data_IF_995722648433
#
_entry.id   IF_995722648433
#
_cell.length_a   1.000
_cell.length_b   1.000
_cell.length_c   1.000
_cell.angle_alpha   90.00
_cell.angle_beta   90.00
_cell.angle_gamma   90.00
#
_symmetry.space_group_name_H-M   'P 1'
#
loop_
_entity.id
_entity.type
_entity.pdbx_description
1 polymer ?
#
# COMPACT_ATOMS: atom_id res chain seq x y z
N UNK A 1 15.96 -13.14 24.82
CA UNK A 1 15.64 -14.60 24.62
C UNK A 1 16.86 -15.77 24.93
N UNK A 2 17.91 -15.40 24.55
CA UNK A 2 18.92 -16.38 24.82
C UNK A 2 19.43 -15.99 26.41
N UNK A 3 19.70 -14.72 26.79
CA UNK A 3 19.86 -14.67 28.48
C UNK A 3 19.03 -15.35 29.08
N UNK A 4 17.38 -15.28 29.09
CA UNK A 4 16.66 -16.20 29.92
C UNK A 4 16.94 -17.53 30.27
N UNK A 5 17.40 -17.95 28.88
CA UNK A 5 17.48 -19.52 28.64
C UNK A 5 18.54 -20.01 28.86
N UNK A 6 20.09 -19.04 29.58
CA UNK A 6 20.83 -19.78 29.80
C UNK A 6 21.22 -19.21 31.40
N UNK A 7 20.41 -18.52 31.77
CA UNK A 7 20.71 -17.51 32.88
C UNK A 7 19.56 -17.75 33.81
N UNK A 8 19.30 -19.16 34.49
CA UNK A 8 18.00 -19.40 35.46
C UNK A 8 17.12 -18.08 36.57
N UNK A 9 18.59 -17.78 37.06
CA UNK A 9 18.62 -16.61 38.32
C UNK A 9 18.04 -15.12 37.81
N UNK A 10 18.39 -14.81 36.32
CA UNK A 10 17.84 -13.73 35.65
C UNK A 10 16.40 -14.43 35.45
N UNK A 11 15.98 -15.51 34.83
CA UNK A 11 14.73 -16.22 34.18
C UNK A 11 14.10 -15.90 35.89
N UNK A 12 14.55 -16.45 36.93
CA UNK A 12 13.28 -16.29 38.11
C UNK A 12 12.93 -14.99 38.65
N UNK A 13 14.37 -14.16 38.67
CA UNK A 13 14.15 -12.98 38.72
C UNK A 13 12.81 -12.08 38.25
N UNK A 14 12.57 -12.30 36.61
CA UNK A 14 11.72 -11.46 36.06
C UNK A 14 10.70 -12.55 36.44
N UNK A 15 10.27 -13.51 36.79
CA UNK A 15 9.36 -14.67 36.65
C UNK A 15 8.82 -14.02 38.10
N UNK A 16 9.15 -13.60 39.21
CA UNK A 16 8.90 -13.50 40.29
C UNK A 16 8.12 -11.62 40.48
N UNK A 17 8.97 -11.11 39.52
CA UNK A 17 8.03 -9.84 39.02
C UNK A 17 7.33 -9.87 37.95
N UNK A 18 6.95 -10.74 37.04
CA UNK A 18 5.79 -10.59 36.07
C UNK A 18 4.54 -12.25 36.44
N UNK A 19 4.31 -11.72 37.63
CA UNK A 19 3.22 -12.88 38.27
C UNK A 19 1.91 -13.47 37.17
N UNK A 20 1.82 -12.24 36.55
CA UNK A 20 0.90 -12.30 35.19
C UNK A 20 1.26 -11.89 33.86
N UNK A 21 1.03 -12.83 33.27
CA UNK A 21 1.64 -12.37 31.71
C UNK A 21 0.19 -12.51 30.75
N UNK A 22 -0.43 -11.08 30.75
CA UNK A 22 -1.42 -10.77 29.59
C UNK A 22 -0.85 -10.18 28.45
N UNK A 23 -1.18 -11.15 27.01
CA UNK A 23 -1.22 -10.72 25.70
C UNK A 23 -2.31 -10.48 24.97
N UNK A 24 -2.28 -9.30 24.03
CA UNK A 24 -3.42 -9.04 23.46
C UNK A 24 -2.66 -9.16 22.19
N UNK A 25 -3.92 -9.34 20.85
CA UNK A 25 -3.11 -9.75 19.49
C UNK A 25 -2.59 -10.86 19.49
N UNK A 26 -2.98 -11.70 20.32
CA UNK A 26 -1.95 -13.04 20.84
C UNK A 26 -1.76 -13.94 18.97
N UNK A 27 -3.00 -13.84 17.99
CA UNK A 27 -2.37 -14.44 16.96
C UNK A 27 -1.28 -13.40 15.77
N UNK A 28 -0.88 -12.13 15.72
CA UNK A 28 0.04 -11.88 15.42
C UNK A 28 1.57 -11.70 16.03
N UNK A 29 1.67 -12.90 16.91
CA UNK A 29 2.73 -13.00 18.10
C UNK A 29 3.83 -14.32 16.69
N UNK A 30 5.50 -13.46 16.57
CA UNK A 30 6.33 -14.54 16.27
C UNK A 30 6.55 -15.42 16.78
N UNK A 31 7.17 -16.56 16.36
CA UNK A 31 8.16 -17.47 17.56
C UNK A 31 8.83 -16.97 18.41
N UNK A 32 9.78 -16.21 18.67
CA UNK A 32 10.35 -15.35 19.02
C UNK A 32 9.95 -14.47 20.67
N UNK A 33 8.42 -14.16 19.68
CA UNK A 33 7.66 -13.54 21.34
C UNK A 33 6.63 -14.79 21.95
N UNK A 34 6.34 -15.64 21.16
CA UNK A 34 5.93 -16.79 22.05
C UNK A 34 6.69 -17.30 22.74
N UNK A 35 7.97 -17.73 22.81
CA UNK A 35 8.85 -18.05 23.80
C UNK A 35 9.31 -17.69 24.94
N UNK A 36 8.96 -15.98 24.36
CA UNK A 36 9.43 -15.10 25.64
C UNK A 36 8.15 -15.32 26.30
N UNK A 37 7.43 -15.41 25.62
CA UNK A 37 5.54 -15.18 26.77
C UNK A 37 5.77 -16.13 27.37
N UNK A 38 5.98 -17.86 27.11
CA UNK A 38 6.01 -18.93 27.43
C UNK A 38 6.99 -18.96 28.52
N UNK A 39 8.00 -18.40 28.32
CA UNK A 39 9.61 -18.39 29.56
C UNK A 39 9.03 -17.75 30.70
N UNK A 40 8.09 -16.33 30.40
CA UNK A 40 7.89 -15.90 31.52
C UNK A 40 6.74 -16.17 32.79
N UNK A 41 5.93 -16.79 31.44
CA UNK A 41 4.56 -17.45 32.62
C UNK A 41 4.88 -18.77 32.96
N UNK A 42 5.86 -19.63 32.62
CA UNK A 42 6.53 -20.66 33.27
C UNK A 42 6.15 -21.16 34.46
N UNK A 43 6.77 -20.66 35.61
CA UNK A 43 6.97 -20.59 36.92
C UNK A 43 5.56 -20.39 37.52
N UNK A 44 4.37 -19.55 37.37
CA UNK A 44 2.91 -19.25 37.30
C UNK A 44 1.80 -20.10 37.28
N UNK A 45 2.42 -20.18 35.41
CA UNK A 45 0.92 -20.38 34.67
C UNK A 45 -0.07 -19.25 34.49
N UNK A 46 -0.04 -18.46 35.40
CA UNK A 46 -0.81 -17.20 34.90
C UNK A 46 -0.56 -16.31 34.02
N UNK A 47 -1.16 -17.08 32.58
CA UNK A 47 -1.21 -16.26 31.33
C UNK A 47 -2.70 -16.17 31.06
N UNK A 48 -3.16 -15.16 30.57
CA UNK A 48 -4.09 -14.62 29.73
C UNK A 48 -4.00 -14.06 28.31
N UNK A 49 -4.31 -14.86 27.44
CA UNK A 49 -4.30 -14.75 26.10
C UNK A 49 -5.36 -13.59 25.40
N UNK A 50 -5.13 -13.01 24.71
CA UNK A 50 -6.60 -12.37 23.70
C UNK A 50 -6.05 -12.38 22.06
N UNK A 51 -7.15 -12.43 21.44
CA UNK A 51 -7.06 -12.39 19.92
C UNK A 51 -8.04 -13.17 19.02
N UNK A 52 -7.82 -13.16 18.21
CA UNK A 52 -8.58 -13.43 16.79
C UNK A 52 -7.93 -13.92 15.89
N UNK A 53 -7.98 -15.45 15.40
CA UNK A 53 -7.44 -16.24 14.58
C UNK A 53 -7.91 -16.06 12.90
N UNK A 54 -9.06 -15.64 12.89
CA UNK A 54 -9.98 -14.82 11.91
C UNK A 54 -9.68 -13.31 11.38
N UNK A 55 -8.48 -13.18 12.42
CA UNK A 55 -7.45 -11.83 12.32
C UNK A 55 -5.86 -11.75 11.77
N UNK A 56 -5.50 -13.18 11.64
CA UNK A 56 -3.86 -13.05 11.39
C UNK A 56 -3.59 -12.57 10.20
N UNK A 57 -2.95 -11.60 9.56
CA UNK A 57 -2.82 -11.12 8.80
C UNK A 57 -1.18 -10.73 8.69
N UNK A 58 -0.31 -10.94 9.83
CA UNK A 58 0.77 -10.43 9.46
C UNK A 58 1.71 -11.59 9.33
N UNK A 59 1.57 -12.48 8.28
CA UNK A 59 2.43 -13.90 8.60
C UNK A 59 3.85 -13.60 7.38
N UNK A 60 3.24 -12.41 6.88
CA UNK A 60 4.55 -11.40 6.13
C UNK A 60 6.08 -11.18 7.02
N UNK A 61 5.26 -10.39 7.99
CA UNK A 61 5.99 -10.14 9.26
C UNK A 61 6.49 -11.28 10.16
N UNK A 62 6.26 -12.71 9.96
CA UNK A 62 6.91 -13.42 10.48
C UNK A 62 5.90 -14.33 11.66
N UNK A 63 4.54 -13.14 11.96
CA UNK A 63 3.36 -13.94 12.59
C UNK A 63 2.89 -15.82 12.71
N UNK A 64 2.67 -16.29 13.25
CA UNK A 64 2.36 -17.60 13.18
C UNK A 64 1.32 -17.82 13.77
N UNK A 65 -0.06 -18.06 12.88
CA UNK A 65 -1.43 -18.37 13.69
C UNK A 65 -1.18 -19.40 14.69
N UNK A 66 -0.62 -20.64 14.63
CA UNK A 66 -0.39 -21.71 14.79
C UNK A 66 -0.67 -21.61 16.63
N UNK A 67 0.81 -20.44 17.01
CA UNK A 67 0.20 -19.65 18.25
C UNK A 67 -0.85 -19.57 19.16
N UNK A 68 -2.12 -19.28 18.11
CA UNK A 68 -3.29 -18.97 19.02
C UNK A 68 -4.01 -20.68 18.96
N UNK A 69 -4.15 -20.54 17.81
CA UNK A 69 -4.44 -22.32 17.24
C UNK A 69 -3.95 -23.41 18.05
N UNK A 70 -2.53 -23.29 19.17
CA UNK A 70 -2.59 -24.71 19.75
C UNK A 70 -2.09 -24.21 21.33
N UNK A 71 -2.90 -22.62 21.74
CA UNK A 71 -2.32 -22.54 22.97
C UNK A 71 -3.01 -23.38 24.16
N UNK A 72 -4.05 -24.38 23.82
CA UNK A 72 -4.48 -25.12 24.95
C UNK A 72 -3.61 -26.29 25.04
N UNK A 73 -3.28 -26.71 23.70
CA UNK A 73 -2.80 -27.86 23.74
C UNK A 73 -1.13 -27.68 24.83
N UNK A 74 -0.58 -26.32 24.56
CA UNK A 74 0.45 -25.94 25.14
C UNK A 74 0.30 -25.70 26.60
N UNK A 75 -0.78 -24.62 27.16
CA UNK A 75 -1.14 -24.47 28.31
C UNK A 75 -2.21 -25.47 28.77
N UNK A 76 -1.82 -26.30 28.95
CA UNK A 76 -2.83 -27.44 29.55
C UNK A 76 -3.65 -27.02 30.86
N UNK A 77 -5.07 -27.18 30.70
CA UNK A 77 -5.75 -26.07 31.16
C UNK A 77 -6.22 -24.80 31.52
N UNK A 78 -5.79 -24.43 30.61
CA UNK A 78 -6.19 -23.06 29.72
C UNK A 78 -7.81 -23.25 29.86
N UNK A 79 -8.45 -22.28 29.90
CA UNK A 79 -10.24 -21.77 29.67
C UNK A 79 -10.05 -21.18 28.14
N UNK A 80 -10.96 -21.36 27.28
CA UNK A 80 -11.59 -20.64 26.48
C UNK A 80 -12.44 -19.88 26.46
N UNK A 81 -12.89 -18.37 26.23
CA UNK A 81 -14.08 -17.74 26.47
C UNK A 81 -14.09 -17.04 24.95
N UNK A 82 -15.25 -17.25 23.99
CA UNK A 82 -15.61 -16.93 22.89
C UNK A 82 -16.38 -15.44 22.85
N UNK A 83 -15.71 -14.60 22.97
CA UNK A 83 -16.49 -13.60 22.42
C UNK A 83 -17.19 -13.39 21.27
N UNK A 84 -18.04 -13.50 20.65
CA UNK A 84 -19.17 -14.04 19.52
C UNK A 84 -19.85 -12.80 19.40
N UNK A 85 -20.34 -11.98 20.21
CA UNK A 85 -21.23 -10.92 20.13
C UNK A 85 -20.10 -9.43 19.62
N UNK A 86 -20.73 -8.90 18.66
CA UNK A 86 -20.12 -7.83 17.92
C UNK A 86 -20.80 -6.50 18.48
N UNK A 87 -20.22 -5.35 18.73
CA UNK A 87 -20.95 -4.35 19.22
C UNK A 87 -20.88 -2.99 17.88
N UNK A 88 -19.69 -3.33 17.01
CA UNK A 88 -19.77 -2.48 15.97
C UNK A 88 -20.78 -2.37 14.92
N UNK A 89 -20.97 -3.32 14.10
CA UNK A 89 -21.55 -3.30 12.82
C UNK A 89 -22.72 -4.06 12.66
N UNK A 90 -23.64 -3.78 11.66
CA UNK A 90 -25.13 -4.12 11.16
C UNK A 90 -24.79 -5.82 11.20
N UNK A 91 -26.05 -6.18 11.20
CA UNK A 91 -26.06 -7.74 11.03
C UNK A 91 -25.78 -8.07 9.84
N UNK A 92 -26.06 -7.46 8.42
CA UNK A 92 -25.83 -7.73 7.50
C UNK A 92 -24.38 -7.66 7.03
N UNK A 93 -23.19 -6.59 7.40
CA UNK A 93 -22.18 -6.89 7.65
C UNK A 93 -21.65 -8.18 7.93
N UNK A 94 -22.11 -8.36 9.31
CA UNK A 94 -21.06 -9.52 9.77
C UNK A 94 -21.77 -10.66 9.44
N UNK A 95 -22.82 -11.14 8.79
CA UNK A 95 -23.25 -12.32 7.92
C UNK A 95 -22.58 -12.40 6.79
N UNK A 96 -22.20 -11.26 5.72
CA UNK A 96 -21.05 -11.11 4.99
C UNK A 96 -19.75 -11.63 5.22
N UNK A 97 -19.37 -11.18 6.06
CA UNK A 97 -17.81 -11.98 6.57
C UNK A 97 -17.83 -13.57 7.15
N UNK A 98 -18.87 -13.71 8.06
CA UNK A 98 -18.94 -14.72 8.59
C UNK A 98 -19.00 -16.02 7.17
N UNK A 99 -19.51 -15.43 6.01
CA UNK A 99 -19.55 -16.02 4.55
C UNK A 99 -18.32 -16.57 4.13
N UNK A 100 -18.01 -15.28 4.06
CA UNK A 100 -16.42 -15.26 3.54
C UNK A 100 -15.61 -16.35 4.51
N UNK A 101 -15.18 -16.06 5.70
CA UNK A 101 -14.18 -16.41 6.48
C UNK A 101 -14.35 -18.06 6.80
N UNK A 102 -15.76 -19.09 6.89
CA UNK A 102 -16.60 -19.59 6.92
C UNK A 102 -15.40 -20.95 5.81
N UNK A 103 -15.28 -20.33 5.11
CA UNK A 103 -14.29 -20.68 3.67
C UNK A 103 -12.64 -21.36 4.39
N UNK A 104 -12.00 -20.98 5.72
CA UNK A 104 -11.05 -21.02 5.75
C UNK A 104 -11.13 -22.72 6.60
N UNK A 105 -9.85 -23.62 6.22
CA UNK A 105 -10.24 -24.49 7.31
C UNK A 105 -9.29 -24.65 8.32
N UNK A 106 -8.27 -23.52 8.51
CA UNK A 106 -7.57 -23.37 9.87
C UNK A 106 -7.88 -22.35 10.88
N UNK A 107 -9.30 -22.71 11.45
CA UNK A 107 -10.07 -21.59 12.33
C UNK A 107 -10.07 -22.57 13.38
N UNK A 108 -10.58 -21.95 14.84
CA UNK A 108 -11.16 -22.17 15.65
C UNK A 108 -12.89 -21.92 15.46
N UNK A 109 -13.27 -22.00 14.86
CA UNK A 109 -14.66 -21.79 14.27
C UNK A 109 -15.21 -20.47 15.34
N UNK A 110 -15.91 -19.50 14.99
CA UNK A 110 -16.75 -18.51 16.10
C UNK A 110 -17.62 -17.57 14.74
N UNK A 111 -19.04 -17.40 15.01
CA UNK A 111 -19.87 -16.91 14.65
C UNK A 111 -19.90 -15.54 15.14
N UNK A 112 -19.82 -14.31 14.55
CA UNK A 112 -20.03 -12.76 14.98
C UNK A 112 -21.82 -12.70 14.91
N UNK A 113 -22.11 -12.09 15.73
CA UNK A 113 -23.49 -11.83 15.88
C UNK A 113 -23.77 -10.58 16.46
N UNK A 114 -24.76 -9.63 16.47
CA UNK A 114 -25.08 -8.53 17.02
C UNK A 114 -26.68 -7.96 17.18
N UNK A 115 -26.73 -7.07 17.90
CA UNK A 115 -27.93 -6.65 18.07
C UNK A 115 -28.21 -5.10 17.65
N UNK A 116 -27.27 -4.73 16.57
CA UNK A 116 -27.48 -3.65 16.05
C UNK A 116 -28.32 -3.48 14.73
N UNK A 117 -29.39 -4.53 14.77
CA UNK A 117 -30.11 -4.71 13.57
C UNK A 117 -29.66 -5.05 12.17
N UNK A 118 -30.24 -5.14 11.41
CA UNK A 118 -30.23 -5.54 9.89
C UNK A 118 -29.00 -4.94 9.34
N UNK A 119 -29.19 -3.70 9.47
CA UNK A 119 -28.56 -2.47 8.59
C UNK A 119 -29.09 -2.45 6.72
N UNK A 120 -28.08 -1.80 6.18
CA UNK A 120 -27.94 -2.17 5.03
C UNK A 120 -27.64 -3.01 4.51
N UNK A 121 -27.80 -3.37 3.38
CA UNK A 121 -27.17 -4.95 2.50
C UNK A 121 -25.65 -4.25 2.15
N UNK A 122 -25.11 -5.44 1.77
CA UNK A 122 -23.55 -4.90 1.40
C UNK A 122 -23.66 -4.29 -0.44
N UNK A 123 -23.29 -2.92 -0.33
CA UNK A 123 -23.44 -2.78 -1.42
C UNK A 123 -21.82 -3.16 -2.41
N UNK A 124 -22.42 -3.57 -3.99
CA UNK A 124 -21.33 -4.04 -4.78
C UNK A 124 -21.48 -3.18 -5.86
N UNK A 125 -20.29 -2.34 -6.54
CA UNK A 125 -20.72 -1.74 -7.90
C UNK A 125 -19.22 -2.48 -8.99
N UNK A 126 -19.85 -3.14 -10.07
CA UNK A 126 -18.84 -3.23 -11.36
C UNK A 126 -19.17 -2.02 -12.03
N UNK A 127 -17.43 -1.50 -11.95
CA UNK A 127 -16.95 -0.55 -12.48
C UNK A 127 -16.68 -0.89 -13.86
N UNK A 128 -16.58 -0.01 -15.05
CA UNK A 128 -16.58 -0.08 -16.26
C UNK A 128 -14.71 -0.17 -16.08
N UNK A 129 -13.96 0.92 -15.40
CA UNK A 129 -12.29 0.88 -15.32
C UNK A 129 -12.29 1.47 -13.91
N UNK A 130 -10.90 1.77 -12.97
CA UNK A 130 -10.48 2.59 -11.99
C UNK A 130 -10.71 3.85 -11.82
N UNK A 131 -11.06 4.70 -13.17
CA UNK A 131 -11.70 5.98 -13.09
C UNK A 131 -12.86 6.23 -12.65
N UNK A 132 -13.98 5.20 -13.06
CA UNK A 132 -15.16 4.80 -13.02
C UNK A 132 -15.49 4.76 -11.29
N UNK A 133 -14.33 3.84 -11.17
CA UNK A 133 -14.58 3.05 -9.61
C UNK A 133 -14.74 4.78 -8.54
N UNK A 134 -13.10 5.40 -9.00
CA UNK A 134 -13.37 6.09 -8.39
C UNK A 134 -14.13 7.64 -8.18
N UNK A 135 -14.69 7.82 -9.24
CA UNK A 135 -16.15 8.72 -9.43
C UNK A 135 -17.21 8.17 -8.87
N UNK A 136 -17.48 6.84 -8.70
CA UNK A 136 -18.82 6.32 -8.23
C UNK A 136 -18.43 6.42 -6.63
N UNK A 137 -17.42 5.96 -6.19
CA UNK A 137 -16.71 6.32 -4.42
C UNK A 137 -17.43 8.19 -3.89
N UNK A 138 -16.73 8.64 -5.22
CA UNK A 138 -16.66 9.98 -5.12
C UNK A 138 -18.38 10.66 -4.65
N UNK A 139 -19.78 9.89 -5.75
CA UNK A 139 -20.35 9.99 -5.77
C UNK A 139 -21.12 9.96 -4.16
N UNK A 140 -21.12 8.52 -4.17
CA UNK A 140 -21.76 8.35 -2.48
C UNK A 140 -21.15 9.35 -1.59
N UNK A 141 -19.99 8.93 -1.57
CA UNK A 141 -19.50 10.45 -0.52
C UNK A 141 -20.22 11.58 -0.42
N UNK A 142 -20.36 12.38 -1.79
CA UNK A 142 -20.90 13.68 -2.08
C UNK A 142 -22.52 13.03 -1.27
N UNK A 143 -23.33 12.05 -1.69
CA UNK A 143 -24.42 11.79 -1.25
C UNK A 143 -24.68 11.52 0.27
N UNK A 144 -23.88 10.77 0.95
CA UNK A 144 -23.70 10.82 2.38
C UNK A 144 -23.54 12.26 3.16
N UNK A 145 -22.98 13.20 2.40
CA UNK A 145 -22.34 14.26 3.15
C UNK A 145 -23.98 15.30 2.74
N UNK A 146 -25.08 15.34 2.05
CA UNK A 146 -26.04 15.52 1.81
C UNK A 146 -26.81 15.34 2.76
N UNK A 147 -26.46 14.23 3.42
CA UNK A 147 -27.56 13.41 4.63
C UNK A 147 -26.92 13.90 6.22
N UNK A 148 -25.85 14.56 5.96
CA UNK A 148 -25.34 15.01 7.22
C UNK A 148 -23.96 13.92 7.86
N UNK A 149 -23.40 12.76 6.79
CA UNK A 149 -22.52 12.75 7.39
C UNK A 149 -20.77 13.53 7.42
N UNK A 150 -19.65 13.37 8.07
CA UNK A 150 -18.51 13.70 7.56
C UNK A 150 -17.79 12.80 6.59
N UNK A 151 -16.78 13.81 6.41
CA UNK A 151 -15.56 13.10 5.41
C UNK A 151 -14.81 12.38 6.08
N UNK A 152 -14.65 12.33 7.80
CA UNK A 152 -13.87 11.45 7.87
C UNK A 152 -14.94 10.15 8.58
N UNK A 153 -15.86 10.35 8.27
CA UNK A 153 -16.57 8.62 8.47
C UNK A 153 -16.42 7.73 7.35
N UNK A 154 -15.79 8.38 6.54
CA UNK A 154 -15.55 7.73 5.05
C UNK A 154 -14.50 7.00 5.53
N UNK A 155 -13.89 5.43 4.95
CA UNK A 155 -12.45 4.73 4.72
C UNK A 155 -12.71 4.44 3.56
N UNK A 156 -11.72 4.17 2.59
CA UNK A 156 -11.64 3.72 1.32
C UNK A 156 -9.95 2.13 1.62
N UNK A 157 -10.80 1.30 1.50
CA UNK A 157 -9.52 0.31 1.85
C UNK A 157 -8.95 -0.40 0.86
N UNK A 158 -8.03 -0.35 0.29
CA UNK A 158 -7.30 -1.03 -0.84
C UNK A 158 -6.32 -2.23 -0.41
N UNK A 159 -6.13 -3.40 -1.03
CA UNK A 159 -5.15 -4.49 -1.22
C UNK A 159 -3.52 -4.10 -1.26
N UNK A 160 -3.44 -3.13 -2.23
CA UNK A 160 -1.97 -2.29 -2.42
C UNK A 160 -1.71 -0.68 -2.44
N UNK A 161 -0.84 -0.56 -2.24
CA UNK A 161 -0.68 0.95 -2.00
C UNK A 161 -0.67 1.53 -3.56
N UNK A 162 0.03 1.19 -4.82
CA UNK A 162 -0.44 1.28 -6.16
C UNK A 162 -2.06 1.72 -6.30
N UNK A 163 -3.43 0.86 -5.70
CA UNK A 163 -4.63 1.44 -6.04
C UNK A 163 -5.14 2.94 -5.35
N UNK A 164 -4.15 3.52 -4.61
CA UNK A 164 -4.39 4.48 -4.51
C UNK A 164 -4.49 5.72 -5.12
N UNK A 165 -3.75 5.69 -6.41
CA UNK A 165 -3.73 6.68 -7.28
C UNK A 165 -4.80 7.24 -8.24
N UNK A 166 -5.34 6.24 -8.40
CA UNK A 166 -6.63 6.67 -9.45
C UNK A 166 -7.87 7.47 -8.48
N UNK A 167 -7.75 6.66 -6.83
CA UNK A 167 -8.94 7.45 -6.10
C UNK A 167 -8.17 8.59 -5.86
N UNK A 168 -6.64 8.79 -5.24
CA UNK A 168 -5.91 10.23 -4.90
C UNK A 168 -6.40 11.33 -6.20
N UNK A 169 -5.65 11.09 -7.33
CA UNK A 169 -6.31 11.74 -8.59
C UNK A 169 -7.66 12.36 -8.88
N UNK A 170 -8.65 11.39 -8.83
CA UNK A 170 -10.15 11.98 -8.99
C UNK A 170 -10.13 12.37 -7.40
N UNK A 171 -9.80 12.55 -6.12
CA UNK A 171 -10.64 12.97 -5.40
C UNK A 171 -9.42 14.67 -5.33
N UNK A 172 -8.56 14.66 -5.75
CA UNK A 172 -7.60 16.04 -5.62
C UNK A 172 -8.88 17.15 -6.81
N UNK A 173 -8.60 16.60 -8.15
CA UNK A 173 -9.41 16.86 -8.98
C UNK A 173 -10.79 17.12 -8.72
N UNK A 174 -11.30 16.75 -7.66
CA UNK A 174 -13.16 16.41 -7.57
C UNK A 174 -12.96 17.79 -6.23
N UNK A 175 -11.73 18.15 -5.75
CA UNK A 175 -12.00 18.82 -4.19
C UNK A 175 -11.96 18.38 -3.31
N UNK A 176 -12.35 16.50 -3.00
CA UNK A 176 -12.15 16.09 -1.42
C UNK A 176 -11.05 15.82 -1.45
N UNK A 177 -11.30 16.56 0.30
CA UNK A 177 -10.03 16.24 0.87
C UNK A 177 -10.04 14.70 1.41
N UNK A 178 -8.60 14.48 1.39
CA UNK A 178 -8.48 12.74 1.80
C UNK A 178 -6.84 12.79 2.68
N UNK A 179 -6.23 12.07 3.43
CA UNK A 179 -5.40 11.31 4.04
C UNK A 179 -4.70 10.11 3.84
N UNK A 180 -4.21 9.80 3.92
CA UNK A 180 -2.93 8.20 4.10
C UNK A 180 -2.76 8.22 5.07
N UNK A 181 -3.23 6.75 5.79
CA UNK A 181 -2.81 6.45 6.96
C UNK A 181 -1.89 5.36 6.64
N UNK A 182 -0.87 5.53 7.16
CA UNK A 182 0.19 4.10 7.43
C UNK A 182 1.32 4.14 6.11
N UNK A 183 1.20 5.16 5.24
CA UNK A 183 1.73 5.42 3.79
C UNK A 183 1.91 7.03 3.72
N UNK A 184 2.17 7.25 2.30
CA UNK A 184 2.40 8.05 1.87
C UNK A 184 1.54 8.47 0.38
N UNK A 185 1.35 10.20 -0.33
CA UNK A 185 0.61 10.24 -1.04
C UNK A 185 1.40 9.91 -2.25
N UNK A 186 0.73 8.99 -3.30
CA UNK A 186 1.19 8.40 -4.44
C UNK A 186 2.40 9.06 -5.20
N UNK A 187 2.30 10.26 -5.31
CA UNK A 187 3.35 11.87 -6.02
C UNK A 187 3.99 11.49 -5.00
N UNK A 188 4.11 11.59 -3.64
CA UNK A 188 5.32 11.66 -2.32
C UNK A 188 6.04 10.41 -2.33
N UNK A 189 5.90 9.01 -2.80
CA UNK A 189 6.67 7.83 -2.54
C UNK A 189 8.26 8.34 -3.46
N UNK A 190 8.93 7.65 -3.04
CA UNK A 190 10.72 8.07 -2.92
C UNK A 190 10.80 7.75 -4.65
N UNK A 191 10.53 6.64 -5.27
CA UNK A 191 10.61 5.94 -6.32
C UNK A 191 10.03 6.61 -7.22
N UNK A 192 8.74 7.01 -6.95
CA UNK A 192 7.91 7.95 -7.59
C UNK A 192 8.19 9.25 -7.94
N UNK A 193 9.03 9.77 -7.21
CA UNK A 193 9.54 11.20 -6.87
C UNK A 193 10.76 10.96 -7.47
N UNK A 194 11.60 10.01 -7.64
CA UNK A 194 12.92 9.72 -8.54
C UNK A 194 12.70 9.74 -9.81
N UNK A 195 11.92 9.00 -10.71
CA UNK A 195 11.41 8.92 -11.67
C UNK A 195 10.87 10.02 -12.35
N UNK A 196 9.99 10.82 -11.79
CA UNK A 196 9.44 12.09 -11.85
C UNK A 196 10.57 13.06 -12.16
N UNK A 197 11.53 13.17 -11.23
CA UNK A 197 12.92 14.01 -11.21
C UNK A 197 13.78 13.50 -12.56
N UNK A 198 13.98 12.25 -12.85
CA UNK A 198 14.67 12.20 -14.52
C UNK A 198 14.18 12.57 -15.44
N UNK A 199 12.54 12.26 -15.63
CA UNK A 199 11.56 13.01 -16.54
C UNK A 199 11.63 14.50 -16.31
N UNK A 200 11.42 14.91 -15.35
CA UNK A 200 11.69 16.45 -15.54
C UNK A 200 13.02 16.98 -15.67
N UNK A 201 13.90 16.06 -15.94
CA UNK A 201 15.83 16.70 -16.15
C UNK A 201 15.29 16.44 -17.65
N UNK A 202 14.71 15.81 -18.32
CA UNK A 202 14.99 15.25 -19.74
C UNK A 202 14.02 16.77 -20.30
N UNK A 203 13.10 16.96 -19.66
CA UNK A 203 12.53 18.47 -20.04
C UNK A 203 12.91 19.66 -19.79
N UNK A 204 13.64 20.07 -18.71
CA UNK A 204 14.09 20.75 -18.33
C UNK A 204 15.87 20.42 -17.66
N UNK A 205 16.77 20.37 -18.47
CA UNK A 205 18.08 20.57 -18.45
C UNK A 205 18.61 21.33 -17.03
N UNK A 206 17.95 22.44 -16.69
CA UNK A 206 18.42 23.33 -16.02
C UNK A 206 18.16 23.19 -15.16
N UNK A 207 16.92 22.45 -14.03
CA UNK A 207 17.07 21.51 -12.84
C UNK A 207 17.69 21.02 -12.16
N UNK A 208 18.77 21.90 -11.85
CA UNK A 208 19.92 21.18 -11.01
C UNK A 208 19.36 20.42 -9.77
N UNK A 209 18.31 20.94 -9.08
CA UNK A 209 17.42 20.10 -7.80
C UNK A 209 17.23 19.11 -7.72
N UNK A 210 16.55 18.42 -9.24
CA UNK A 210 15.78 17.01 -9.37
C UNK A 210 17.11 16.53 -10.46
N UNK A 211 18.48 17.12 -10.62
CA UNK A 211 19.45 16.55 -11.30
C UNK A 211 20.04 15.84 -9.99
N UNK A 212 20.47 16.74 -8.60
CA UNK A 212 20.48 16.19 -7.54
C UNK A 212 20.18 15.28 -6.72
N UNK A 213 18.98 14.92 -7.08
CA UNK A 213 18.02 13.88 -6.83
C UNK A 213 18.83 12.62 -6.84
N UNK A 214 18.57 12.58 -8.57
CA UNK A 214 19.06 11.38 -9.53
C UNK A 214 19.88 10.73 -10.08
N UNK A 215 21.32 11.76 -9.75
CA UNK A 215 22.46 11.74 -10.55
C UNK A 215 23.04 10.46 -9.36
N UNK A 216 22.99 9.89 -8.21
CA UNK A 216 23.21 9.24 -7.82
C UNK A 216 22.16 7.83 -7.12
N UNK A 217 20.86 8.08 -7.86
CA UNK A 217 20.37 7.16 -7.04
C UNK A 217 19.39 6.43 -8.66
N UNK A 218 19.69 5.56 -9.06
CA UNK A 218 20.65 4.05 -8.17
C UNK A 218 21.79 4.67 -7.84
N UNK A 219 22.07 3.90 -6.66
CA UNK A 219 24.15 4.47 -6.75
C UNK A 219 24.81 4.40 -7.52
N UNK A 220 25.75 4.99 -7.91
CA UNK A 220 26.71 4.94 -9.37
C UNK A 220 28.35 5.44 -8.33
N UNK A 221 28.22 5.47 -7.82
CA UNK A 221 29.66 6.14 -6.73
C UNK A 221 29.89 7.16 -7.52
N UNK A 222 28.95 8.24 -7.01
CA UNK A 222 28.85 9.60 -7.36
C UNK A 222 28.45 10.39 -6.00
N UNK A 223 29.42 10.43 -5.31
CA UNK A 223 29.63 10.78 -3.66
C UNK A 223 29.07 12.58 -4.03
N UNK A 224 28.74 12.66 -2.20
CA UNK A 224 27.84 14.36 -1.87
C UNK A 224 29.12 15.05 -2.41
N UNK A 225 30.11 15.01 -2.02
CA UNK A 225 31.66 16.25 -2.48
C UNK A 225 31.83 16.18 -3.66
N UNK A 226 31.26 15.37 -4.46
CA UNK A 226 31.72 15.49 -6.03
C UNK A 226 30.28 16.31 -6.80
N UNK A 227 29.14 16.07 -6.05
CA UNK A 227 28.19 16.62 -6.38
C UNK A 227 28.10 18.31 -6.09
N UNK A 228 28.74 18.54 -5.26
CA UNK A 228 28.65 19.99 -4.42
C UNK A 228 30.19 20.50 -5.49
N UNK A 229 30.75 19.97 -5.92
CA UNK A 229 32.08 20.37 -6.55
C UNK A 229 31.55 20.77 -8.16
N UNK A 230 30.49 19.52 -8.47
CA UNK A 230 29.42 19.96 -9.84
C UNK A 230 29.32 21.45 -9.69
N UNK A 231 28.19 21.71 -8.49
CA UNK A 231 27.38 22.80 -7.98
C UNK A 231 27.83 23.74 -8.27
N UNK A 232 29.26 23.77 -7.44
CA UNK A 232 30.31 24.96 -7.74
C UNK A 232 30.67 25.76 -8.86
N UNK A 233 31.01 24.33 -9.87
CA UNK A 233 31.77 24.81 -10.78
C UNK A 233 30.40 24.96 -12.16
N UNK A 234 29.09 24.86 -11.73
CA UNK A 234 28.27 24.93 -12.38
C UNK A 234 27.70 26.76 -12.15
N UNK A 235 28.21 26.62 -10.65
CA UNK A 235 27.71 28.37 -10.50
C UNK A 235 28.96 29.26 -11.18
N UNK A 236 29.69 28.95 -11.09
CA UNK A 236 31.17 29.96 -11.59
C UNK A 236 31.43 30.14 -12.72
N UNK A 237 30.59 29.05 -13.58
CA UNK A 237 30.61 29.22 -14.91
C UNK A 237 29.33 30.04 -15.69
N UNK A 238 28.23 29.65 -14.85
CA UNK A 238 26.90 30.39 -15.00
C UNK A 238 25.99 29.65 -15.79
N UNK A 239 26.49 27.79 -15.82
CA UNK A 239 25.61 27.32 -16.54
C UNK A 239 25.00 25.86 -15.89
N UNK A 240 24.35 25.03 -16.41
CA UNK A 240 23.60 24.02 -15.36
C UNK A 240 24.54 22.94 -15.05
N UNK A 241 24.36 22.31 -13.97
CA UNK A 241 24.86 21.06 -13.39
C UNK A 241 25.70 19.84 -14.47
N UNK A 242 24.09 19.79 -15.27
CA UNK A 242 24.05 18.72 -16.68
C UNK A 242 25.74 18.87 -17.79
N UNK A 243 25.31 20.40 -18.01
CA UNK A 243 26.82 21.07 -18.55
C UNK A 243 28.19 20.35 -18.06
N UNK A 244 28.20 20.75 -17.39
CA UNK A 244 29.65 20.21 -16.35
C UNK A 244 29.90 19.00 -16.01
N UNK A 245 28.55 17.93 -16.12
CA UNK A 245 28.45 16.95 -16.16
C UNK A 245 29.29 16.48 -17.56
N UNK A 246 28.25 17.03 -18.93
CA UNK A 246 28.77 16.70 -20.32
C UNK A 246 30.22 17.04 -20.97
N UNK A 247 30.58 17.63 -19.93
CA UNK A 247 32.16 18.26 -20.24
C UNK A 247 33.22 18.00 -18.94
N UNK A 248 32.72 16.64 -18.51
CA UNK A 248 33.60 16.51 -17.09
C UNK A 248 35.09 15.99 -17.49
N UNK A 249 35.70 16.08 -18.07
CA UNK A 249 37.33 15.87 -18.87
C UNK A 249 38.03 17.57 -18.67
N UNK A 250 37.01 18.06 -18.89
CA UNK A 250 38.01 19.36 -19.04
C UNK A 250 37.83 20.24 -17.39
N UNK A 251 37.28 19.49 -16.49
CA UNK A 251 37.71 20.36 -14.93
C UNK A 251 38.63 18.93 -14.26
N UNK A 252 39.60 19.35 -13.78
CA UNK A 252 40.82 18.36 -13.20
C UNK A 252 40.36 18.07 -11.91
N UNK A 253 39.05 18.84 -11.08
CA UNK A 253 38.93 19.02 -10.53
C UNK A 253 37.87 17.30 -9.70
N UNK A 254 37.22 16.93 -10.89
CA UNK A 254 36.28 16.13 -11.41
C UNK A 254 36.96 14.51 -11.80
N UNK A 255 38.31 14.53 -12.18
CA UNK A 255 38.75 13.17 -12.54
C UNK A 255 38.88 12.17 -12.00
N UNK A 256 38.24 12.00 -11.32
CA UNK A 256 38.31 10.73 -10.32
C UNK A 256 37.36 10.19 -10.41
N UNK A 257 36.08 11.14 -10.77
CA UNK A 257 34.76 11.11 -10.69
C UNK A 257 34.38 10.94 -12.43
N UNK A 258 35.07 11.25 -13.20
CA UNK A 258 35.19 11.12 -14.55
C UNK A 258 34.28 9.99 -15.18
N UNK A 259 34.34 8.68 -14.89
CA UNK A 259 33.44 7.81 -15.56
C UNK A 259 32.33 7.32 -15.12
N UNK A 260 32.26 7.45 -13.93
CA UNK A 260 30.63 7.08 -13.32
C UNK A 260 29.50 8.84 -13.83
N UNK A 261 30.34 9.91 -14.03
CA UNK A 261 29.74 11.05 -14.47
C UNK A 261 29.51 11.01 -15.97
N UNK A 262 30.39 10.15 -16.61
CA UNK A 262 30.28 10.29 -18.35
C UNK A 262 29.37 8.97 -18.53
N UNK A 263 29.04 8.05 -17.90
CA UNK A 263 28.15 7.03 -18.14
C UNK A 263 26.85 7.47 -17.88
N UNK A 264 26.57 8.09 -16.34
CA UNK A 264 25.67 9.10 -16.21
C UNK A 264 25.08 10.31 -17.42
N UNK A 265 25.89 10.81 -17.62
CA UNK A 265 25.56 11.56 -19.08
C UNK A 265 24.90 10.68 -20.55
N UNK A 266 25.76 9.81 -20.45
CA UNK A 266 25.68 8.97 -21.87
C UNK A 266 24.10 7.84 -21.74
N UNK A 267 23.98 7.60 -20.51
CA UNK A 267 22.65 6.90 -20.57
C UNK A 267 21.59 8.36 -20.02
N UNK A 268 21.59 9.56 -19.96
CA UNK A 268 20.71 10.59 -20.08
C UNK A 268 20.73 10.97 -21.38
N UNK A 269 21.56 11.38 -22.00
CA UNK A 269 21.13 11.61 -23.55
C UNK A 269 20.25 10.34 -24.36
N UNK A 270 20.86 8.98 -23.68
CA UNK A 270 19.83 8.02 -24.59
C UNK A 270 18.77 8.11 -23.93
N UNK A 271 18.31 8.53 -22.84
CA UNK A 271 17.10 8.88 -22.34
C UNK A 271 16.35 10.09 -23.61
N UNK A 272 16.97 10.97 -23.27
CA UNK A 272 16.47 11.86 -24.42
C UNK A 272 16.36 11.56 -25.93
N UNK A 273 17.04 10.96 -26.40
CA UNK A 273 16.89 10.56 -27.57
C UNK A 273 15.88 9.42 -27.59
N UNK A 274 15.50 8.87 -26.51
CA UNK A 274 14.26 7.95 -27.11
C UNK A 274 13.12 8.96 -26.47
N UNK A 275 13.03 9.80 -25.84
CA UNK A 275 12.00 10.68 -25.33
C UNK A 275 11.40 11.36 -26.48
N UNK A 276 12.12 11.54 -28.33
CA UNK A 276 11.45 12.23 -29.02
C UNK A 276 10.98 10.72 -30.01
N UNK A 277 11.29 9.55 -29.42
CA UNK A 277 11.24 8.07 -30.56
C UNK A 277 10.27 7.20 -30.24
N UNK A 278 9.50 7.42 -29.09
CA UNK A 278 8.96 6.28 -28.02
C UNK A 278 7.71 7.23 -27.82
N UNK A 279 6.41 6.77 -27.94
CA UNK A 279 5.47 6.56 -27.31
C UNK A 279 5.25 6.87 -25.84
N UNK A 280 4.95 7.93 -25.26
CA UNK A 280 5.15 8.75 -23.84
C UNK A 280 5.10 7.68 -22.73
N UNK A 281 4.06 6.95 -22.93
CA UNK A 281 3.88 5.95 -22.02
C UNK A 281 5.10 4.52 -21.83
N UNK A 282 5.60 4.37 -23.08
CA UNK A 282 6.57 3.60 -23.38
C UNK A 282 7.82 4.24 -22.93
N UNK A 283 8.21 5.79 -23.06
CA UNK A 283 9.20 6.11 -22.48
C UNK A 283 9.52 6.03 -21.28
N UNK A 284 8.15 6.43 -20.45
CA UNK A 284 7.82 6.12 -18.98
C UNK A 284 8.84 4.83 -18.36
N UNK A 285 8.33 3.64 -19.34
CA UNK A 285 9.08 2.39 -18.95
C UNK A 285 10.39 2.07 -19.15
N UNK A 286 11.14 2.77 -20.39
CA UNK A 286 12.25 2.75 -20.42
C UNK A 286 12.84 3.61 -19.70
N UNK A 287 12.59 5.06 -19.19
CA UNK A 287 13.14 5.49 -18.28
C UNK A 287 13.73 4.58 -16.70
N UNK A 288 12.36 4.10 -16.33
CA UNK A 288 12.57 3.07 -15.11
C UNK A 288 13.68 1.89 -15.37
N UNK A 289 13.98 1.49 -16.74
CA UNK A 289 15.21 0.19 -16.88
C UNK A 289 16.28 0.87 -17.16
N UNK A 290 16.58 2.06 -18.05
CA UNK A 290 17.96 2.27 -18.48
C UNK A 290 18.19 3.33 -17.08
N UNK A 291 17.95 3.95 -16.40
CA UNK A 291 17.92 4.65 -15.41
C UNK A 291 19.30 3.63 -13.95
N UNK A 292 18.55 2.34 -14.31
CA UNK A 292 18.92 1.06 -13.53
C UNK A 292 17.99 0.80 -12.14
N UNK A 293 16.67 2.04 -12.03
CA UNK A 293 15.87 1.86 -10.58
C UNK A 293 15.25 0.23 -10.25
N UNK A 294 14.57 -0.23 -12.36
CA UNK A 294 14.34 -1.49 -11.91
C UNK A 294 14.79 -2.65 -11.31
N UNK A 295 16.13 -2.90 -11.53
CA UNK A 295 16.66 -3.78 -11.49
C UNK A 295 17.69 -3.64 -10.07
N UNK A 296 17.47 -2.53 -9.18
CA UNK A 296 18.24 -1.70 -8.06
C UNK A 296 16.50 -2.35 -7.11
N UNK A 297 15.85 -2.17 -7.37
CA UNK A 297 14.88 -2.68 -6.65
C UNK A 297 14.59 -4.10 -6.56
N UNK A 298 14.32 -5.34 -7.78
CA UNK A 298 14.26 -6.37 -7.91
C UNK A 298 15.90 -7.08 -7.19
N UNK A 299 16.68 -6.01 -6.87
CA UNK A 299 17.55 -7.22 -5.73
C UNK A 299 16.97 -6.79 -4.54
N UNK A 300 16.39 -6.11 -4.19
CA UNK A 300 15.52 -5.71 -2.51
C UNK A 300 14.56 -6.63 -2.50
N UNK A 301 14.22 -7.41 -3.03
CA UNK A 301 13.38 -8.54 -3.27
C UNK A 301 11.67 -8.07 -2.53
N UNK A 302 11.00 -8.53 -1.30
CA UNK A 302 9.70 -8.24 -0.91
C UNK A 302 9.49 -6.76 -0.79
N UNK A 303 10.57 -6.02 -0.30
CA UNK A 303 10.63 -4.34 -0.31
C UNK A 303 10.49 -3.60 -1.03
N UNK A 304 11.01 -4.35 -2.45
CA UNK A 304 11.66 -3.87 -3.93
C UNK A 304 9.95 -4.11 -4.85
N UNK A 305 9.27 -4.97 -4.27
CA UNK A 305 8.34 -5.56 -5.32
C UNK A 305 7.31 -4.54 -5.07
N UNK A 306 6.99 -3.91 -4.21
CA UNK A 306 5.69 -3.04 -3.99
C UNK A 306 6.59 -1.53 -4.25
N UNK A 307 7.44 -1.18 -4.53
CA UNK A 307 8.42 -0.19 -4.88
C UNK A 307 8.25 -0.19 -6.48
N UNK A 308 8.29 -1.49 -6.99
CA UNK A 308 8.05 -1.68 -8.44
C UNK A 308 6.92 -1.71 -8.87
N UNK A 309 5.56 -1.80 -8.28
CA UNK A 309 4.32 -1.73 -8.51
C UNK A 309 3.87 -0.50 -8.43
N UNK A 310 4.38 0.21 -7.35
CA UNK A 310 4.76 2.07 -7.65
C UNK A 310 4.59 2.49 -8.81
N UNK A 311 5.59 2.07 -9.43
CA UNK A 311 6.69 2.88 -10.99
C UNK A 311 5.72 2.04 -11.79
N UNK A 312 5.01 0.91 -11.95
CA UNK A 312 4.11 0.07 -13.12
C UNK A 312 3.14 1.59 -12.78
N UNK A 313 2.61 1.69 -11.88
CA UNK A 313 1.13 2.47 -11.31
C UNK A 313 1.29 3.87 -12.27
N UNK A 314 2.88 4.29 -11.66
CA UNK A 314 3.42 5.48 -12.56
C UNK A 314 3.33 5.46 -13.83
N UNK A 315 3.44 4.27 -14.37
CA UNK A 315 3.93 4.15 -15.88
C UNK A 315 2.06 4.18 -16.03
N UNK A 316 1.14 3.73 -15.57
CA UNK A 316 -0.14 3.46 -16.04
C UNK A 316 -0.67 5.20 -16.13
N UNK A 317 -0.69 5.76 -14.95
CA UNK A 317 -1.17 7.07 -14.78
C UNK A 317 -0.41 7.99 -16.27
N UNK A 318 1.14 7.90 -16.26
CA UNK A 318 1.38 8.34 -17.70
C UNK A 318 0.44 7.72 -18.82
N UNK A 319 0.44 6.49 -19.03
CA UNK A 319 -1.05 6.37 -20.38
C UNK A 319 -2.24 6.65 -20.49
N UNK A 320 -2.54 7.12 -18.89
CA UNK A 320 -4.19 7.64 -18.56
C UNK A 320 -4.43 9.07 -19.38
N UNK A 321 -3.07 9.49 -18.73
CA UNK A 321 -2.58 10.90 -19.97
C UNK A 321 -2.81 11.11 -20.99
N UNK A 322 -1.89 10.57 -21.44
CA UNK A 322 -2.03 10.28 -22.99
C UNK A 322 -3.38 9.71 -23.60
N UNK A 323 -3.83 9.28 -22.90
CA UNK A 323 -5.65 8.32 -23.40
C UNK A 323 -6.44 9.68 -23.20
N UNK A 324 -6.48 10.26 -22.18
CA UNK A 324 -7.34 11.78 -21.81
C UNK A 324 -6.58 12.69 -23.04
N UNK A 325 -5.61 12.57 -23.17
CA UNK A 325 -5.29 14.06 -23.84
C UNK A 325 -4.97 14.18 -25.41
N UNK A 326 -4.86 12.66 -26.14
CA UNK A 326 -4.84 12.34 -27.41
C UNK A 326 -3.33 13.04 -27.49
N UNK A 327 -3.21 13.71 -29.02
CA UNK A 327 -2.53 14.29 -29.85
C UNK A 327 -1.66 15.21 -28.89
N UNK A 328 -2.07 15.72 -28.35
CA UNK A 328 -1.80 17.04 -26.84
C UNK A 328 -1.23 16.71 -26.12
N UNK A 329 -0.75 15.33 -25.91
CA UNK A 329 -0.31 14.97 -24.49
C UNK A 329 1.09 15.25 -24.68
N UNK A 330 1.80 15.99 -23.67
CA UNK A 330 3.37 16.24 -23.90
C UNK A 330 3.94 15.66 -22.49
N UNK A 331 5.33 15.10 -22.79
CA UNK A 331 6.00 14.63 -20.77
C UNK A 331 5.95 16.37 -20.17
N UNK A 332 5.93 17.47 -20.64
CA UNK A 332 5.69 18.38 -19.86
C UNK A 332 4.53 18.88 -19.07
N UNK A 333 3.28 18.66 -19.77
CA UNK A 333 1.85 18.72 -19.57
C UNK A 333 1.73 17.22 -18.78
N UNK A 334 2.28 16.23 -18.51
CA UNK A 334 2.31 15.39 -17.88
C UNK A 334 2.88 15.70 -16.30
N UNK A 335 4.11 16.23 -16.04
CA UNK A 335 4.89 16.83 -15.13
C UNK A 335 3.57 18.09 -14.41
N UNK A 336 2.86 18.64 -14.85
CA UNK A 336 2.33 19.96 -14.49
C UNK A 336 1.02 18.94 -13.93
N UNK A 337 0.44 18.30 -14.75
CA UNK A 337 -0.44 17.52 -13.74
C UNK A 337 -0.19 17.19 -12.42
N UNK A 338 0.98 16.55 -12.63
CA UNK A 338 1.45 16.10 -11.39
C UNK A 338 2.03 17.21 -10.35
N UNK A 339 2.18 18.28 -10.64
CA UNK A 339 2.72 19.28 -9.33
C UNK A 339 1.32 19.86 -9.23
N UNK A 340 -0.11 19.94 -10.21
CA UNK A 340 -0.90 20.35 -10.08
C UNK A 340 -1.65 19.46 -8.65
N UNK A 341 -1.46 18.29 -8.31
CA UNK A 341 -2.37 17.24 -7.55
C UNK A 341 -1.05 17.36 -6.76
N UNK A 342 -0.66 17.11 -6.86
CA UNK A 342 0.82 17.38 -5.39
C UNK A 342 0.58 18.89 -4.73
N UNK A 343 0.45 19.93 -5.24
CA UNK A 343 -0.19 21.19 -4.29
C UNK A 343 -1.83 20.80 -3.90
N UNK A 344 -2.83 20.63 -4.79
CA UNK A 344 -3.62 20.58 -4.51
C UNK A 344 -4.03 20.06 -3.19
N UNK A 345 -2.99 19.06 -2.65
CA UNK A 345 -3.01 17.62 -1.46
C UNK A 345 -2.63 18.41 -0.29
N UNK A 346 -1.73 19.66 -0.88
CA UNK A 346 -1.18 20.13 1.04
C UNK A 346 -1.67 20.89 1.84
N UNK A 347 -3.42 20.92 1.94
CA UNK A 347 -4.50 20.94 3.06
C UNK A 347 -4.30 20.51 4.12
N UNK A 348 -4.33 21.31 5.26
CA UNK A 348 -4.55 20.94 6.67
C UNK A 348 -4.49 19.59 7.10
N UNK A 349 -3.73 19.17 7.21
CA UNK A 349 -3.98 17.65 8.44
C UNK A 349 -4.95 17.11 9.39
N UNK A 350 -5.51 18.21 9.76
CA UNK A 350 -6.48 18.24 10.69
C UNK A 350 -7.91 18.62 9.99
N UNK A 351 -7.87 19.16 9.00
CA UNK A 351 -8.99 19.11 7.99
C UNK A 351 -10.01 17.75 8.15
N UNK A 352 -11.44 18.13 8.22
CA UNK A 352 -12.27 17.16 8.02
C UNK A 352 -12.16 16.39 6.52
N UNK A 353 -11.10 14.79 6.28
CA UNK A 353 -11.08 14.21 5.25
C UNK A 353 -11.35 13.23 5.23
N UNK A 354 -11.58 12.05 3.98
CA UNK A 354 -11.93 10.93 3.64
C UNK A 354 -10.35 9.82 4.05
N UNK A 355 -10.38 9.13 4.89
CA UNK A 355 -9.14 7.86 5.42
C UNK A 355 -8.86 7.01 4.45
N UNK A 356 -8.06 7.44 3.61
CA UNK A 356 -7.44 6.44 2.77
C UNK A 356 -6.24 5.47 3.35
N UNK A 357 -6.13 3.92 3.37
CA UNK A 357 -5.39 2.94 3.54
C UNK A 357 -4.88 1.70 2.87
N UNK A 358 -4.20 0.84 3.02
CA UNK A 358 -4.29 -0.49 2.65
C UNK A 358 -5.40 -1.40 3.92
N UNK A 359 -5.46 -2.35 3.57
CA UNK A 359 -6.31 -3.25 4.38
C UNK A 359 -5.62 -3.33 5.81
N UNK A 360 -4.44 -3.78 5.10
CA UNK A 360 -3.56 -4.23 7.15
C UNK A 360 -3.33 -3.24 7.71
N UNK A 361 -3.40 -2.02 7.32
CA UNK A 361 -3.12 -0.48 8.20
C UNK A 361 -4.49 -0.07 8.69
N UNK A 362 -5.68 -0.71 8.29
CA UNK A 362 -7.08 -0.81 9.16
C UNK A 362 -7.25 -1.67 10.33
N UNK A 363 -6.68 -2.66 10.68
CA UNK A 363 -6.80 -3.51 11.58
C UNK A 363 -6.68 -2.41 12.99
N UNK A 364 -7.76 -2.93 13.69
CA UNK A 364 -8.14 -1.99 14.64
C UNK A 364 -8.80 -0.83 14.54
N UNK A 365 -9.15 -0.18 13.32
CA UNK A 365 -9.73 1.22 13.40
C UNK A 365 -11.35 0.42 12.73
N UNK A 366 -11.83 1.55 12.96
CA UNK A 366 -13.51 1.70 12.62
C UNK A 366 -14.39 2.67 11.86
N UNK A 367 -14.81 2.60 11.15
CA UNK A 367 -15.48 3.72 10.30
C UNK A 367 -16.55 3.73 10.19
N UNK A 368 -17.88 4.11 10.20
CA UNK A 368 -19.37 4.65 9.40
C UNK A 368 -19.58 3.80 8.46
N UNK A 369 -18.84 4.37 7.21
CA UNK A 369 -18.82 3.75 5.68
C UNK A 369 -17.21 3.31 5.44
N UNK A 370 -17.59 1.95 5.28
CA UNK A 370 -16.38 1.31 4.31
C UNK A 370 -16.76 1.05 3.02
N UNK A 371 -15.48 1.58 1.62
CA UNK A 371 -15.40 1.05 0.45
C UNK A 371 -14.23 0.32 0.51
N UNK A 372 -14.32 -1.05 0.41
CA UNK A 372 -12.96 -2.00 -0.47
C UNK A 372 -13.40 -1.95 -1.69
N UNK A 373 -11.71 -1.30 -2.25
CA UNK A 373 -11.84 -1.28 -3.48
C UNK A 373 -10.82 -2.30 -4.33
N UNK A 374 -11.00 -2.46 -5.79
CA UNK A 374 -10.50 -3.80 -6.44
C UNK A 374 -10.61 -4.74 -6.08
N UNK A 375 -12.13 -4.92 -6.18
CA UNK A 375 -12.70 -6.72 -5.35
C UNK A 375 -12.03 -7.55 -7.00
N UNK A 376 -11.14 -7.56 -7.19
CA UNK A 376 -10.95 -8.97 -8.59
C UNK A 376 -9.80 -9.61 -8.28
N UNK A 377 -9.61 -11.18 -8.84
CA UNK A 377 -8.82 -11.67 -8.54
C UNK A 377 -7.58 -11.49 -9.12
N UNK A 378 -6.23 -11.67 -8.68
CA UNK A 378 -5.64 -11.12 -9.30
C UNK A 378 -4.93 -9.80 -8.36
N UNK A 379 -5.98 -8.97 -8.03
CA UNK A 379 -5.69 -7.64 -7.02
C UNK A 379 -5.98 -7.69 -5.93
N UNK A 380 -7.33 -8.43 -5.52
CA UNK A 380 -7.65 -9.02 -4.09
C UNK A 380 -8.79 -9.75 -4.09
N UNK A 381 -8.35 -11.45 -4.50
CA UNK A 381 -6.65 -11.46 -3.39
C UNK A 381 -5.66 -11.67 -4.90
N UNK A 382 -4.25 -11.35 -4.81
CA UNK A 382 -3.63 -10.98 -5.29
C UNK A 382 -2.96 -12.47 -5.65
N UNK A 383 -2.31 -12.22 -7.06
CA UNK A 383 -2.17 -13.02 -7.78
C UNK A 383 -1.22 -14.64 -7.34
N UNK A 384 -0.48 -14.20 -6.44
CA UNK A 384 0.66 -15.45 -5.88
C UNK A 384 -0.49 -16.47 -4.88
N UNK A 385 -1.48 -15.65 -4.05
CA UNK A 385 -2.18 -16.40 -3.32
C UNK A 385 -3.21 -17.60 -3.82
N UNK A 386 -3.60 -17.32 -5.38
CA UNK A 386 -4.09 -17.89 -5.96
C UNK A 386 -3.81 -19.76 -6.25
N UNK A 387 -2.45 -20.22 -5.76
CA UNK A 387 -1.72 -21.06 -6.12
C UNK A 387 -1.13 -21.39 -4.74
N UNK A 388 -1.51 -21.28 -3.59
CA UNK A 388 -1.22 -21.64 -2.32
C UNK A 388 -2.41 -21.30 -1.45
N UNK A 389 -2.93 -22.83 -0.83
CA UNK A 389 -3.96 -22.73 0.02
C UNK A 389 -4.33 -21.71 1.19
N UNK A 390 -2.71 -22.07 2.00
CA UNK A 390 -2.29 -20.94 3.18
C UNK A 390 -2.56 -19.23 2.95
N UNK A 391 -2.04 -19.18 1.52
CA UNK A 391 -1.67 -17.55 1.46
C UNK A 391 -3.46 -16.92 1.07
N UNK A 392 -4.22 -18.07 -0.10
CA UNK A 392 -5.54 -17.99 -0.19
C UNK A 392 -6.16 -17.24 1.45
N UNK A 393 -6.36 -18.63 2.36
CA UNK A 393 -6.62 -18.43 3.66
C UNK A 393 -6.41 -16.82 4.29
N UNK A 394 -5.12 -16.47 4.42
CA UNK A 394 -4.89 -15.15 4.86
C UNK A 394 -5.44 -13.92 4.24
N UNK A 395 -5.30 -14.13 2.56
CA UNK A 395 -6.29 -13.26 1.80
C UNK A 395 -7.64 -13.44 2.82
N UNK A 396 -8.00 -14.10 2.11
CA UNK A 396 -9.28 -14.13 3.24
C UNK A 396 -9.59 -13.54 4.53
N UNK A 397 -8.87 -13.95 5.00
CA UNK A 397 -8.77 -13.28 6.86
C UNK A 397 -8.41 -11.53 6.36
N UNK A 398 -7.91 -11.16 5.32
CA UNK A 398 -7.76 -9.60 4.75
C UNK A 398 -8.94 -9.31 5.02
N UNK A 399 -9.74 -9.80 3.86
CA UNK A 399 -10.89 -9.46 3.28
C UNK A 399 -12.20 -9.47 4.61
N UNK A 400 -11.90 -10.73 5.41
CA UNK A 400 -12.72 -10.51 6.88
C UNK A 400 -12.45 -8.92 7.88
N UNK A 401 -11.01 -8.76 7.46
CA UNK A 401 -10.65 -7.45 8.69
C UNK A 401 -11.25 -6.49 7.78
N UNK A 402 -10.96 -6.49 6.27
CA UNK A 402 -11.58 -5.47 5.38
C UNK A 402 -13.32 -5.09 6.27
N UNK A 403 -14.15 -5.80 5.72
CA UNK A 403 -15.39 -6.10 6.43
C UNK A 403 -15.94 -5.45 7.05
N UNK A 404 -15.06 -6.47 8.38
CA UNK A 404 -15.61 -5.70 9.84
C UNK A 404 -15.06 -4.51 9.71
N UNK A 405 -14.48 -3.46 9.26
CA UNK A 405 -14.24 -2.03 9.93
C UNK A 405 -15.14 -1.42 9.56
N UNK A 406 -16.69 -1.94 8.33
CA UNK A 406 -17.81 -0.91 8.71
C UNK A 406 -18.65 -1.27 9.97
N UNK A 407 -18.95 0.22 10.08
CA UNK A 407 -20.23 0.12 11.29
C UNK A 407 -21.69 0.35 10.73
N UNK A 408 -21.92 0.78 10.00
CA UNK A 408 -23.77 1.18 9.29
C UNK A 408 -23.42 0.65 7.80
N UNK A 409 -22.62 0.87 6.75
CA UNK A 409 -22.41 0.68 5.20
C UNK A 409 -21.66 0.15 4.80
N UNK A 410 -21.28 -0.60 3.96
CA UNK A 410 -19.94 -1.24 3.22
C UNK A 410 -20.19 -1.55 1.92
N UNK A 411 -19.11 -0.62 1.56
CA UNK A 411 -19.32 -0.64 -0.21
C UNK A 411 -18.28 -1.77 -0.67
N UNK A 412 -18.33 -2.82 -1.54
CA UNK A 412 -17.36 -3.04 -2.31
C UNK A 412 -17.53 -3.13 -4.00
N UNK A 413 -16.22 -3.16 -4.44
CA UNK A 413 -16.40 -2.74 -5.71
C UNK A 413 -15.19 -3.41 -6.57
N UNK A 414 -15.48 -3.85 -7.73
CA UNK A 414 -14.82 -4.08 -8.89
C UNK A 414 -14.42 -3.41 -10.18
N UNK A 415 -13.69 -3.52 -11.00
CA UNK A 415 -13.31 -2.97 -12.31
C UNK A 415 -13.52 -4.35 -13.42
N UNK A 416 -14.53 -4.14 -14.28
CA UNK A 416 -14.27 -5.07 -15.96
C UNK A 416 -12.86 -4.35 -16.36
N UNK A 417 -12.16 -3.88 -16.33
CA UNK A 417 -10.70 -3.55 -16.69
C UNK A 417 -9.70 -2.64 -15.89
N UNK A 418 -9.08 -2.93 -15.69
CA UNK A 418 -7.86 -2.08 -14.65
C UNK A 418 -6.63 -2.20 -15.39
N UNK A 419 -5.58 -0.90 -15.54
CA UNK A 419 -4.40 -0.20 -16.13
C UNK A 419 -3.70 -0.97 -14.97
N UNK A 420 -2.86 -1.64 -15.44
CA UNK A 420 -1.31 -2.84 -13.89
C UNK A 420 -0.45 -2.47 -15.01
N UNK A 421 0.52 -1.80 -14.53
CA UNK A 421 2.15 -1.53 -15.41
C UNK A 421 1.98 -1.09 -16.67
N UNK A 422 0.64 -0.50 -16.93
CA UNK A 422 0.50 0.56 -18.24
C UNK A 422 0.19 -0.50 -19.44
N UNK A 423 -1.03 -1.50 -19.10
CA UNK A 423 -1.29 -2.57 -19.60
C UNK A 423 -2.76 -3.07 -19.08
N UNK A 424 -3.57 -2.44 -20.00
CA UNK A 424 -5.36 -3.13 -19.92
C UNK A 424 -5.07 -4.94 -19.51
N UNK A 425 -5.63 -4.63 -18.19
CA UNK A 425 -5.77 -6.31 -17.43
C UNK A 425 -7.41 -6.20 -17.11
N UNK A 426 -8.32 -7.57 -17.52
CA UNK A 426 -9.69 -8.18 -17.76
C UNK A 426 -9.98 -9.01 -16.57
N UNK A 427 -9.38 -8.30 -15.13
CA UNK A 427 -9.60 -10.10 -13.95
C UNK A 427 -11.30 -10.12 -13.96
N UNK A 428 -11.50 -11.18 -13.69
CA UNK A 428 -12.86 -11.87 -13.42
C UNK A 428 -12.81 -11.05 -11.90
N UNK A 429 -14.23 -10.66 -11.07
CA UNK A 429 -14.06 -9.93 -10.17
C UNK A 429 -13.73 -11.23 -9.20
N UNK A 430 -13.13 -10.45 -7.83
CA UNK A 430 -12.62 -11.58 -6.69
C UNK A 430 -13.81 -13.00 -6.23
N UNK A 431 -12.94 -13.78 -6.20
CA UNK A 431 -13.00 -15.28 -5.02
C UNK A 431 -14.24 -14.67 -4.13
N UNK A 432 -13.92 -13.81 -3.21
CA UNK A 432 -14.51 -13.25 -2.52
C UNK A 432 -15.51 -12.62 -1.89
N UNK A 433 -15.92 -12.41 -3.39
CA UNK A 433 -17.33 -11.93 -3.64
C UNK A 433 -18.53 -13.10 -3.93
N UNK A 434 -18.05 -13.98 -4.38
CA UNK A 434 -18.68 -15.43 -4.60
C UNK A 434 -19.04 -16.13 -3.53
N UNK A 435 -18.32 -15.67 -2.23
CA UNK A 435 -18.24 -16.64 -1.08
C UNK A 435 -19.52 -15.57 -0.16
N UNK A 436 -19.44 -14.40 -0.71
CA UNK A 436 -20.86 -13.75 0.16
C UNK A 436 -21.59 -14.39 -0.24
N UNK A 437 -22.92 -14.52 0.98
CA UNK A 437 -24.28 -15.25 -0.06
C UNK A 437 -25.17 -13.77 -0.54
N UNK A 438 -25.40 -14.23 -1.75
CA UNK A 438 -26.14 -13.20 -2.90
C UNK A 438 -27.43 -12.50 -2.30
N UNK A 439 -28.53 -13.14 -1.15
CA UNK A 439 -29.24 -12.34 -0.46
C UNK A 439 -28.82 -10.80 0.46
N UNK A 440 -27.34 -11.23 1.03
CA UNK A 440 -27.02 -9.94 1.38
C UNK A 440 -26.13 -9.02 0.23
N UNK A 441 -26.23 -9.32 -0.69
CA UNK A 441 -25.56 -8.18 -1.52
C UNK A 441 -26.64 -7.30 -2.80
N UNK A 442 -26.35 -5.82 -2.82
CA UNK A 442 -26.99 -5.20 -3.86
C UNK A 442 -26.04 -4.87 -4.46
N UNK A 443 -26.33 -5.44 -5.97
CA UNK A 443 -25.79 -5.54 -7.11
C UNK A 443 -26.34 -4.55 -8.05
N UNK A 444 -24.86 -3.24 -8.17
CA UNK A 444 -25.26 -2.14 -9.21
C UNK A 444 -24.13 -2.06 -9.95
N UNK A 445 -24.12 -1.59 -11.64
CA UNK A 445 -23.27 -1.48 -12.17
C UNK A 445 -22.99 -0.22 -13.27
N UNK A 446 -21.97 0.15 -13.95
CA UNK A 446 -22.23 1.40 -14.58
C UNK A 446 -22.63 0.51 -15.94
#
# INVERSE_FOLDING_TARGET
>A
MQLLRENDDVLELYQNQFRYVMVDEYQDTNHAQYVLTSLLADKFKNICVVGDDDQSIYKFRGATIENILNFEQVFKGAKTIRLEQNYRSTSNILNAANSVIKNNAGRKGKTLWTQNGNGEKVHHYTASNEQDEASHLADIIGEHLREGAHLRDHAVLYRMNAQSNPIETYFARAGIPYRIVGGQRFFDRKEVKDINSYLAVIVNPRDDVRLRRIINEPARKIGATTIEKIGELAAKNGVPMLEIIGHVREYPELQRAAAPLEKFYEMYRELCDLSVTLPLDEFAGEVVKKSGYEAMLKAQKEEGQTRLENLGQLISSVKTYVDQNGEDATLAGFLEEVALISDLDSYDQDADSVTMMTIHSAKGLEFPYVFVVGMEDGVFPGDMARYNEEDMEEERRLCYVAITRAKKELYLSSSRSRLIFGQTRRNPPSTFLSEIDPDLLDETQS
#
